data_IF_456569574902
#
_entry.id   IF_456569574902
#
_cell.length_a   1.000
_cell.length_b   1.000
_cell.length_c   1.000
_cell.angle_alpha   90.00
_cell.angle_beta   90.00
_cell.angle_gamma   90.00
#
_symmetry.space_group_name_H-M   'P 1'
#
loop_
_entity.id
_entity.type
_entity.pdbx_description
1 polymer ?
#
# COMPACT_ATOMS: atom_id res chain seq x y z
N UNK A 1 -25.88 6.75 44.27
CA UNK A 1 -25.73 5.79 43.21
C UNK A 1 -24.83 5.77 42.28
N UNK A 2 -23.73 5.47 42.60
CA UNK A 2 -23.28 5.92 41.19
C UNK A 2 -21.79 4.49 40.58
N UNK A 3 -21.84 3.99 39.39
CA UNK A 3 -21.72 2.93 39.11
C UNK A 3 -19.68 3.25 39.12
N UNK A 4 -18.87 2.75 38.80
CA UNK A 4 -18.68 1.55 37.32
C UNK A 4 -17.38 1.03 37.55
N UNK A 5 -16.66 0.55 36.84
CA UNK A 5 -16.48 -1.34 37.61
C UNK A 5 -14.82 -1.54 37.62
N UNK A 6 -14.32 -2.62 38.42
CA UNK A 6 -13.34 -2.94 38.96
C UNK A 6 -12.38 -3.65 37.63
N UNK A 7 -11.73 -2.49 36.81
CA UNK A 7 -10.32 -2.86 35.97
C UNK A 7 -9.83 -2.89 37.10
N UNK A 8 -8.90 -4.39 37.06
CA UNK A 8 -7.83 -4.53 37.38
C UNK A 8 -6.83 -3.83 37.31
N UNK A 9 -5.94 -3.58 38.62
CA UNK A 9 -4.76 -2.65 38.56
C UNK A 9 -3.13 -3.93 37.83
N UNK A 10 -3.32 -4.80 37.23
CA UNK A 10 -2.57 -5.68 36.83
C UNK A 10 -1.95 -5.21 35.89
N UNK A 11 -3.27 -4.95 34.57
CA UNK A 11 -2.77 -4.82 33.25
C UNK A 11 -1.96 -3.59 32.66
N UNK A 12 -2.46 -2.76 33.64
CA UNK A 12 -2.20 -1.35 33.48
C UNK A 12 -0.49 -1.31 33.77
N UNK A 13 0.28 -2.27 34.59
CA UNK A 13 1.75 -2.15 34.41
C UNK A 13 2.38 -3.15 33.37
N UNK A 14 1.76 -4.49 32.30
CA UNK A 14 2.90 -4.79 31.38
C UNK A 14 2.84 -3.68 30.28
N UNK A 15 1.87 -2.53 30.33
CA UNK A 15 2.61 -1.87 28.71
C UNK A 15 3.16 -0.73 29.10
N UNK A 16 3.62 -0.88 30.32
CA UNK A 16 4.93 0.29 30.84
C UNK A 16 6.04 -0.28 30.81
N UNK A 17 6.55 -1.50 31.16
CA UNK A 17 7.85 -2.37 30.68
C UNK A 17 8.11 -2.69 29.18
N UNK A 18 7.02 -3.29 28.29
CA UNK A 18 7.23 -3.45 26.65
C UNK A 18 7.85 -1.89 26.21
N UNK A 19 7.37 -0.92 26.90
CA UNK A 19 8.06 0.44 26.28
C UNK A 19 9.40 1.02 26.77
N UNK A 20 10.19 0.14 27.60
CA UNK A 20 11.60 0.44 28.41
C UNK A 20 12.46 -0.14 28.10
N UNK A 21 12.10 -1.20 26.95
CA UNK A 21 13.21 -2.54 26.41
C UNK A 21 13.35 -1.85 24.84
N UNK A 22 13.22 -0.97 24.50
CA UNK A 22 13.18 -0.21 23.32
C UNK A 22 14.52 0.90 23.58
N UNK A 23 14.76 1.34 24.40
CA UNK A 23 15.68 2.11 25.35
C UNK A 23 17.17 2.01 25.55
N UNK A 24 17.30 0.70 26.21
CA UNK A 24 18.47 0.32 26.09
C UNK A 24 19.55 -0.83 24.60
N UNK A 25 18.98 -0.30 23.63
CA UNK A 25 20.03 -0.32 22.36
C UNK A 25 20.05 0.84 22.09
N UNK A 26 21.16 1.85 22.59
CA UNK A 26 21.33 3.20 22.31
C UNK A 26 21.28 3.15 20.35
N UNK A 27 20.16 4.21 20.23
CA UNK A 27 19.80 4.21 18.73
C UNK A 27 19.02 5.82 18.91
N UNK A 28 19.30 6.63 19.16
CA UNK A 28 18.28 8.16 19.39
C UNK A 28 17.05 8.41 18.78
N UNK A 29 16.22 8.46 19.75
CA UNK A 29 14.85 7.95 19.06
C UNK A 29 14.40 9.07 17.98
N UNK A 30 15.23 10.48 18.23
CA UNK A 30 15.24 11.62 17.44
C UNK A 30 15.87 11.35 15.44
N UNK A 31 16.36 10.59 15.90
CA UNK A 31 17.17 9.80 14.32
C UNK A 31 15.92 8.73 13.52
N UNK A 32 15.55 8.03 14.24
CA UNK A 32 14.42 7.21 14.11
C UNK A 32 13.14 7.83 13.94
N UNK A 33 12.50 8.65 14.55
CA UNK A 33 10.81 9.57 13.90
C UNK A 33 11.83 10.40 13.08
N UNK A 34 13.20 11.00 12.68
CA UNK A 34 13.22 12.05 11.56
C UNK A 34 13.07 10.54 9.64
N UNK A 35 13.62 9.87 10.11
CA UNK A 35 13.72 8.61 9.20
C UNK A 35 12.14 7.99 8.99
N UNK A 36 11.88 8.01 9.69
CA UNK A 36 10.54 7.50 10.09
C UNK A 36 9.46 8.17 9.17
N UNK A 37 9.64 9.84 9.18
CA UNK A 37 9.00 11.38 8.64
C UNK A 37 9.08 11.03 7.51
N UNK A 38 10.47 10.90 7.03
CA UNK A 38 11.24 10.60 5.51
C UNK A 38 10.73 9.37 4.78
N UNK A 39 10.41 8.29 5.57
CA UNK A 39 10.52 6.96 4.65
C UNK A 39 8.64 7.29 4.69
N UNK A 40 7.91 7.81 5.58
CA UNK A 40 6.41 7.88 5.43
C UNK A 40 5.99 9.08 4.35
N UNK A 41 6.93 9.89 4.37
CA UNK A 41 6.59 10.71 2.82
C UNK A 41 6.95 10.00 1.34
N UNK A 42 8.39 9.56 1.75
CA UNK A 42 8.60 8.66 0.23
C UNK A 42 7.68 8.01 -0.27
N UNK A 43 6.93 6.87 0.97
CA UNK A 43 5.99 5.71 1.08
C UNK A 43 5.04 6.40 0.21
N UNK A 44 4.45 7.68 0.94
CA UNK A 44 3.21 8.40 0.29
C UNK A 44 3.25 8.93 -1.66
N UNK A 45 4.79 9.28 -1.39
CA UNK A 45 4.48 9.59 -3.01
C UNK A 45 5.02 8.08 -3.59
N UNK A 46 5.29 7.06 -3.59
CA UNK A 46 5.70 5.65 -4.13
C UNK A 46 4.06 4.62 -3.99
N UNK A 47 3.27 5.49 -3.88
CA UNK A 47 2.56 4.43 -3.42
C UNK A 47 1.39 3.76 -4.79
N UNK A 48 0.99 2.94 -4.74
CA UNK A 48 0.47 2.05 -6.13
C UNK A 48 -0.44 2.86 -7.04
N UNK A 49 -0.81 3.54 -6.49
CA UNK A 49 -1.98 4.55 -7.50
C UNK A 49 -0.82 5.54 -7.91
N UNK A 50 -0.20 6.32 -6.88
CA UNK A 50 0.72 7.50 -7.67
C UNK A 50 1.39 6.91 -9.13
N UNK A 51 2.12 5.60 -8.77
CA UNK A 51 3.10 4.46 -9.61
C UNK A 51 2.18 4.50 -10.80
N UNK A 52 0.78 3.73 -10.71
CA UNK A 52 -0.20 3.55 -11.89
C UNK A 52 -0.47 4.81 -12.82
N UNK A 53 -0.60 5.93 -12.24
CA UNK A 53 -1.04 7.19 -12.82
C UNK A 53 1.04 7.34 -13.66
N UNK A 54 1.95 7.41 -12.98
CA UNK A 54 2.97 7.71 -13.80
C UNK A 54 3.14 6.89 -14.91
N UNK A 55 2.80 5.69 -14.54
CA UNK A 55 3.13 4.51 -15.79
C UNK A 55 2.19 4.60 -17.00
N UNK A 56 0.78 4.91 -16.41
CA UNK A 56 -0.46 5.75 -17.33
C UNK A 56 0.64 7.02 -18.28
N UNK A 57 0.71 8.22 -17.85
CA UNK A 57 1.41 9.18 -18.46
C UNK A 57 2.41 9.09 -19.44
N UNK A 58 3.31 8.06 -19.04
CA UNK A 58 4.66 7.15 -19.60
C UNK A 58 4.63 6.37 -21.36
N UNK A 59 2.49 5.91 -20.88
CA UNK A 59 2.20 5.03 -22.42
C UNK A 59 1.44 5.80 -23.06
N UNK A 60 1.20 7.09 -22.71
CA UNK A 60 0.20 7.97 -23.57
C UNK A 60 0.43 8.34 -25.34
N UNK A 61 1.95 8.10 -25.69
CA UNK A 61 2.84 7.92 -26.54
C UNK A 61 2.15 6.93 -27.46
N UNK A 62 2.61 6.02 -26.44
CA UNK A 62 2.70 4.18 -27.34
C UNK A 62 1.10 3.39 -27.03
N UNK A 63 0.32 3.96 -26.79
CA UNK A 63 -1.31 3.36 -26.56
C UNK A 63 -2.01 4.63 -26.83
N UNK A 64 -3.48 4.06 -27.70
CA UNK A 64 -4.44 4.73 -27.55
C UNK A 64 -5.15 5.58 -26.39
N UNK A 65 -5.39 6.49 -26.42
CA UNK A 65 -5.82 7.22 -25.10
C UNK A 65 -6.96 6.59 -24.84
N UNK A 66 -7.87 6.29 -25.20
CA UNK A 66 -9.88 5.73 -25.09
C UNK A 66 -8.75 4.28 -24.05
N UNK A 67 -7.89 3.37 -24.57
CA UNK A 67 -7.36 2.88 -24.23
C UNK A 67 -6.93 2.76 -22.62
N UNK A 68 -5.85 3.52 -22.96
CA UNK A 68 -5.18 4.22 -21.32
C UNK A 68 -6.44 4.36 -20.59
N UNK A 69 -8.04 5.40 -20.88
CA UNK A 69 -8.62 5.76 -19.94
C UNK A 69 -9.58 4.54 -19.58
N UNK A 70 -10.15 3.17 -20.38
CA UNK A 70 -10.18 2.13 -19.64
C UNK A 70 -9.40 1.62 -18.96
N UNK A 71 -8.23 1.55 -18.91
CA UNK A 71 -7.26 0.50 -17.87
C UNK A 71 -7.63 1.68 -16.76
N UNK A 72 -7.10 3.13 -16.31
CA UNK A 72 -7.29 3.92 -15.47
C UNK A 72 -8.35 3.73 -14.89
N UNK A 73 -9.62 3.99 -15.82
CA UNK A 73 -10.57 3.30 -14.64
C UNK A 73 -11.21 1.81 -14.30
N UNK A 74 -10.47 1.25 -14.67
CA UNK A 74 -10.51 -0.53 -14.31
C UNK A 74 -9.84 -0.72 -13.02
N UNK A 75 -8.83 0.33 -12.69
CA UNK A 75 -7.77 0.62 -11.80
C UNK A 75 -8.61 1.17 -10.65
N UNK A 76 -9.31 2.21 -10.93
CA UNK A 76 -9.68 3.49 -9.62
C UNK A 76 -11.28 2.51 -9.50
N UNK A 77 -11.56 1.93 -10.00
CA UNK A 77 -13.13 1.22 -9.61
C UNK A 77 -12.52 -0.50 -8.59
N UNK A 78 -11.33 -0.98 -8.88
CA UNK A 78 -11.18 -2.13 -8.24
C UNK A 78 -9.95 -2.36 -7.64
N UNK A 79 -9.03 -1.43 -7.92
CA UNK A 79 -7.84 -1.89 -7.09
C UNK A 79 -7.56 -0.79 -6.37
N UNK A 80 -7.57 0.80 -6.79
CA UNK A 80 -7.12 1.75 -5.73
C UNK A 80 -8.19 1.65 -4.57
N UNK A 81 -9.58 1.57 -4.23
CA UNK A 81 -10.00 1.70 -2.98
C UNK A 81 -9.27 0.54 -2.01
N UNK A 82 -8.77 -0.18 -2.68
CA UNK A 82 -8.11 -1.27 -1.75
C UNK A 82 -6.48 -1.25 -0.77
N UNK A 83 -5.61 -1.07 -2.24
CA UNK A 83 -4.00 -1.42 -2.54
C UNK A 83 -3.70 0.24 -3.17
N UNK A 84 -4.33 0.89 -3.17
CA UNK A 84 -4.20 2.31 -4.48
C UNK A 84 -2.96 3.06 -3.17
N UNK A 85 -3.43 3.47 -1.97
CA UNK A 85 -2.38 4.03 -0.98
C UNK A 85 -1.66 3.11 -0.17
N UNK A 86 -1.22 2.41 -0.50
CA UNK A 86 -0.41 1.29 -0.10
C UNK A 86 0.94 1.34 -1.04
N UNK A 87 2.34 2.11 -0.30
CA UNK A 87 3.23 1.96 -0.33
C UNK A 87 3.42 0.71 -1.61
N UNK A 88 4.30 1.13 -2.80
CA UNK A 88 4.10 0.17 -3.82
C UNK A 88 5.26 -1.34 -3.44
N UNK A 89 5.82 -1.34 -2.80
CA UNK A 89 6.56 -1.89 -1.71
C UNK A 89 5.84 -2.63 -1.18
N UNK A 90 5.35 -2.42 -0.50
CA UNK A 90 4.21 -3.04 0.83
C UNK A 90 2.97 -3.76 -0.14
N UNK A 91 2.71 -3.29 -1.58
CA UNK A 91 1.81 -4.40 -2.61
C UNK A 91 3.02 -5.63 -2.55
N UNK A 92 2.10 -6.62 -2.03
CA UNK A 92 2.82 -8.08 -1.73
C UNK A 92 2.31 -8.72 -2.67
N UNK A 93 2.61 -9.86 -3.63
CA UNK A 93 1.53 -11.05 -4.67
C UNK A 93 0.61 -11.30 -3.57
N UNK A 94 0.95 -11.51 -2.24
CA UNK A 94 -0.50 -12.01 -1.67
C UNK A 94 -1.56 -10.77 -1.38
N UNK A 95 -1.40 -9.56 -1.49
CA UNK A 95 -2.39 -8.52 -1.61
C UNK A 95 -2.56 -8.07 -2.03
N UNK A 96 -2.15 -8.39 -3.73
CA UNK A 96 -2.75 -8.28 -4.63
C UNK A 96 -3.88 -9.64 -5.09
N UNK A 97 -3.80 -10.07 -4.59
CA UNK A 97 -4.06 -11.75 -5.19
C UNK A 97 -5.30 -11.75 -4.69
N UNK A 98 -5.14 -11.10 -3.16
CA UNK A 98 -6.46 -10.64 -2.52
C UNK A 98 -7.33 -9.77 -3.33
N UNK A 99 -6.57 -8.23 -3.34
CA UNK A 99 -7.68 -7.63 -4.57
C UNK A 99 -8.49 -7.83 -5.72
N UNK A 100 -7.64 -8.91 -6.26
CA UNK A 100 -8.01 -9.49 -7.89
C UNK A 100 -8.95 -10.74 -7.40
N UNK A 101 -9.43 -10.57 -6.10
CA UNK A 101 -9.96 -12.29 -5.75
C UNK A 101 -11.75 -11.82 -5.63
N UNK A 102 -11.45 -10.26 -5.03
CA UNK A 102 -12.51 -9.66 -4.86
C UNK A 102 -13.38 -9.59 -6.22
N UNK A 103 -12.79 -9.16 -7.09
CA UNK A 103 -12.84 -8.77 -8.69
C UNK A 103 -14.00 -10.32 -9.24
N UNK A 104 -12.77 -11.18 -9.35
CA UNK A 104 -13.35 -12.28 -9.61
C UNK A 104 -14.38 -13.02 -8.92
N UNK A 105 -15.04 -12.56 -7.48
CA UNK A 105 -16.12 -12.87 -6.60
C UNK A 105 -17.40 -12.40 -7.80
N UNK A 106 -17.15 -11.24 -8.40
CA UNK A 106 -18.45 -10.67 -9.45
C UNK A 106 -18.53 -11.09 -10.32
N UNK A 107 -17.80 -12.25 -10.87
CA UNK A 107 -18.02 -12.54 -12.02
C UNK A 107 -17.14 -12.49 -13.33
N UNK A 108 -16.57 -11.35 -13.16
CA UNK A 108 -15.86 -10.36 -14.46
C UNK A 108 -14.27 -10.63 -14.89
N UNK A 109 -14.49 -11.76 -14.80
CA UNK A 109 -12.90 -12.89 -15.36
C UNK A 109 -12.15 -12.09 -16.42
N UNK A 110 -13.17 -11.57 -17.15
CA UNK A 110 -12.36 -10.52 -18.54
C UNK A 110 -11.59 -9.45 -17.73
N UNK A 111 -12.24 -8.96 -16.92
CA UNK A 111 -11.76 -7.89 -15.89
C UNK A 111 -10.54 -7.99 -14.86
N UNK A 112 -10.69 -8.88 -14.35
CA UNK A 112 -9.49 -10.24 -13.46
C UNK A 112 -8.37 -9.96 -14.30
N UNK A 113 -8.29 -10.77 -15.92
CA UNK A 113 -7.54 -10.74 -16.94
C UNK A 113 -6.42 -9.47 -16.87
N UNK A 114 -7.03 -8.18 -17.19
CA UNK A 114 -7.00 -7.05 -17.53
C UNK A 114 -5.81 -6.34 -16.23
N UNK A 115 -6.74 -6.58 -15.46
CA UNK A 115 -5.85 -6.17 -14.01
C UNK A 115 -4.57 -6.46 -13.91
N UNK A 116 -4.55 -8.09 -13.81
CA UNK A 116 -3.31 -8.38 -13.99
C UNK A 116 -2.81 -8.49 -14.41
N UNK A 117 -2.61 -7.94 -16.21
CA UNK A 117 -1.86 -7.44 -16.92
C UNK A 117 -1.23 -6.12 -16.49
N UNK A 118 -2.43 -5.34 -16.27
CA UNK A 118 -1.76 -3.81 -15.75
C UNK A 118 -0.73 -3.73 -14.65
N UNK A 119 -1.22 -4.60 -13.61
CA UNK A 119 -0.70 -4.41 -12.67
C UNK A 119 0.66 -4.77 -12.62
N UNK A 120 0.92 -5.95 -13.23
CA UNK A 120 2.22 -6.20 -13.55
C UNK A 120 3.09 -5.45 -14.75
N UNK A 121 2.76 -4.54 -15.35
CA UNK A 121 3.69 -3.89 -16.08
C UNK A 121 3.40 -2.53 -15.29
N UNK A 122 2.73 -2.35 -14.11
CA UNK A 122 2.96 -1.22 -13.45
C UNK A 122 4.49 -1.26 -12.84
N UNK A 123 4.03 -3.05 -11.50
CA UNK A 123 5.09 -3.46 -11.06
C UNK A 123 6.77 -3.33 -11.96
N UNK A 124 6.31 -3.64 -13.00
CA UNK A 124 8.34 -3.69 -13.32
C UNK A 124 8.24 -2.08 -13.70
N UNK A 125 7.43 -1.27 -14.31
CA UNK A 125 7.64 0.19 -14.24
C UNK A 125 8.01 0.88 -13.07
N UNK A 126 7.52 0.18 -11.67
CA UNK A 126 7.91 0.63 -10.63
C UNK A 126 9.62 -0.03 -9.92
N UNK A 127 9.84 -0.83 -10.51
CA UNK A 127 11.08 -1.26 -10.63
C UNK A 127 12.05 -0.83 -11.24
N UNK A 128 11.78 -0.71 -12.49
CA UNK A 128 12.98 -0.13 -13.44
C UNK A 128 13.41 1.42 -12.79
N UNK A 129 12.16 1.73 -12.14
CA UNK A 129 12.12 3.31 -11.91
C UNK A 129 12.88 3.23 -10.56
N UNK A 130 13.34 2.17 -10.22
CA UNK A 130 13.99 2.15 -8.51
C UNK A 130 12.90 2.11 -7.74
N UNK A 131 11.95 2.21 -7.79
CA UNK A 131 10.82 2.22 -6.58
C UNK A 131 10.01 1.17 -6.15
N UNK A 132 10.46 -0.18 -6.33
CA UNK A 132 10.15 -1.47 -5.82
C UNK A 132 11.44 -2.50 -5.64
N UNK A 133 11.03 -3.63 -5.05
CA UNK A 133 12.08 -5.03 -4.64
C UNK A 133 11.10 -5.93 -5.13
N UNK A 134 11.91 -7.29 -5.51
CA UNK A 134 10.80 -8.47 -5.63
C UNK A 134 10.57 -8.75 -4.16
#
# INVERSE_FOLDING_TARGET
MEAIPIISLKDARIKRDDAKVIIEIGNDPSVIKREEKILKQVSTENTFEAIAYKWIEKRKGEIEGKTLMNIQKRLERNLFPKIGKLPIKSVTPPVLLNALREVEARGVLDTVKRLRQATGQIFRFAIAGGHGRL
#
